data_IF_428018589239
#
_entry.id   IF_428018589239
#
_cell.length_a   1.000
_cell.length_b   1.000
_cell.length_c   1.000
_cell.angle_alpha   90.00
_cell.angle_beta   90.00
_cell.angle_gamma   90.00
#
_symmetry.space_group_name_H-M   'P 1'
#
loop_
_entity.id
_entity.type
_entity.pdbx_description
1 polymer ?
#
# COMPACT_ATOMS: atom_id res chain seq x y z
N UNK A 1 5.66 -0.83 10.15
CA UNK A 1 4.70 -1.79 9.40
C UNK A 1 3.58 -2.02 10.42
N UNK A 2 2.23 -1.57 10.52
CA UNK A 2 1.68 -2.34 11.60
C UNK A 2 0.56 -2.37 10.82
N UNK A 3 -0.42 -3.67 10.87
CA UNK A 3 -1.37 -3.90 10.24
C UNK A 3 -2.96 -2.58 10.32
N UNK A 4 -2.65 -2.23 11.63
CA UNK A 4 -3.52 -1.30 12.43
C UNK A 4 -4.14 -0.04 11.18
N UNK A 5 -2.43 0.32 10.63
CA UNK A 5 -2.18 1.42 9.81
C UNK A 5 -3.46 1.03 8.34
N UNK A 6 -3.40 0.08 8.35
CA UNK A 6 -3.98 -0.70 6.93
C UNK A 6 -5.67 0.48 6.70
N UNK A 7 -6.38 0.86 7.17
CA UNK A 7 -7.35 1.53 6.74
C UNK A 7 -7.21 2.87 6.63
N UNK A 8 -6.63 3.58 6.98
CA UNK A 8 -5.58 4.94 6.80
C UNK A 8 -4.77 4.68 5.68
N UNK A 9 -3.92 3.90 5.22
CA UNK A 9 -3.20 3.23 4.36
C UNK A 9 -4.48 3.28 2.54
N UNK A 10 -5.45 2.53 3.23
CA UNK A 10 -6.38 2.50 1.83
C UNK A 10 -7.47 3.62 1.78
N UNK A 11 -7.63 4.11 2.69
CA UNK A 11 -8.09 5.75 2.35
C UNK A 11 -7.65 6.64 1.47
N UNK A 12 -6.34 6.72 1.62
CA UNK A 12 -5.53 7.34 0.56
C UNK A 12 -5.20 7.03 -0.49
N UNK A 13 -4.96 5.56 -0.49
CA UNK A 13 -4.33 4.67 -1.82
C UNK A 13 -5.69 5.10 -2.86
N UNK A 14 -7.31 4.69 -2.40
CA UNK A 14 -8.51 4.89 -2.99
C UNK A 14 -8.46 6.44 -3.79
N UNK A 15 -8.02 6.95 -3.41
CA UNK A 15 -7.74 8.49 -3.95
C UNK A 15 -6.81 8.49 -5.50
N UNK A 16 -5.96 7.62 -5.19
CA UNK A 16 -5.16 7.67 -6.21
C UNK A 16 -5.80 6.72 -7.58
N UNK A 17 -6.52 5.90 -7.08
CA UNK A 17 -6.98 4.96 -8.29
C UNK A 17 -8.98 4.75 -7.94
N UNK A 18 -9.55 6.22 -8.65
CA UNK A 18 -10.50 6.33 -8.51
C UNK A 18 -11.44 5.33 -8.86
N UNK A 19 -11.23 4.99 -10.20
CA UNK A 19 -11.87 3.41 -11.16
C UNK A 19 -11.01 2.71 -11.30
N UNK A 20 -11.17 1.67 -11.64
CA UNK A 20 -11.01 0.40 -11.68
C UNK A 20 -9.32 0.12 -11.01
N UNK A 21 -9.03 -0.14 -9.73
CA UNK A 21 -7.90 -0.07 -8.98
C UNK A 21 -6.56 -1.13 -9.18
N UNK A 22 -5.92 -1.27 -9.59
CA UNK A 22 -4.98 -2.46 -9.86
C UNK A 22 -4.91 -3.37 -8.99
N UNK A 23 -4.74 -4.63 -9.06
CA UNK A 23 -4.84 -5.82 -8.29
C UNK A 23 -3.43 -5.79 -7.55
N UNK A 24 -3.53 -5.83 -6.32
CA UNK A 24 -3.03 -5.62 -5.45
C UNK A 24 -2.70 -7.13 -4.38
N UNK A 25 -1.43 -7.25 -3.53
CA UNK A 25 -1.68 -7.75 -2.09
C UNK A 25 -1.24 -6.85 -1.25
N UNK A 26 -1.14 -6.69 0.35
CA UNK A 26 -1.15 -6.48 1.08
C UNK A 26 -0.36 -7.14 2.73
N UNK A 27 1.01 -7.00 2.97
CA UNK A 27 1.13 -7.95 4.07
C UNK A 27 1.62 -7.31 4.99
N UNK A 28 1.80 -7.47 6.25
CA UNK A 28 2.77 -7.43 7.45
C UNK A 28 4.18 -7.62 7.34
N UNK A 29 4.76 -6.30 6.88
CA UNK A 29 6.74 -7.24 7.05
C UNK A 29 6.45 -6.56 8.53
N UNK A 30 7.83 -7.35 8.95
CA UNK A 30 9.18 -7.24 10.15
C UNK A 30 9.44 -5.82 10.43
N UNK A 31 9.73 -5.53 9.60
CA UNK A 31 10.41 -4.20 9.77
C UNK A 31 10.48 -4.18 7.56
N UNK A 32 10.46 -2.25 8.18
CA UNK A 32 10.74 -1.86 6.08
C UNK A 32 12.11 -1.11 6.61
N UNK A 33 12.83 -0.68 5.56
CA UNK A 33 14.21 0.26 5.21
C UNK A 33 13.59 1.77 6.08
N UNK A 34 14.72 2.13 6.36
CA UNK A 34 14.55 3.67 6.89
C UNK A 34 13.91 3.89 7.97
N UNK A 35 12.88 3.02 8.41
CA UNK A 35 11.71 3.07 9.61
C UNK A 35 11.11 3.39 8.70
N UNK A 36 10.25 3.22 7.37
CA UNK A 36 9.35 3.39 6.59
C UNK A 36 7.94 2.77 7.42
N UNK A 37 6.84 3.47 7.39
CA UNK A 37 5.53 2.76 7.59
C UNK A 37 5.03 1.81 7.06
N UNK A 38 5.06 2.43 5.69
CA UNK A 38 4.66 1.42 4.16
C UNK A 38 5.00 1.31 3.57
N UNK A 39 5.54 0.58 2.67
CA UNK A 39 6.31 0.35 1.11
C UNK A 39 5.40 -0.31 0.28
N UNK A 40 5.31 0.28 -0.75
CA UNK A 40 4.89 -0.39 -2.27
C UNK A 40 5.63 -0.28 -3.32
N UNK A 41 5.29 -1.86 -4.19
CA UNK A 41 6.13 -2.04 -5.39
C UNK A 41 4.88 -1.68 -6.09
N UNK A 42 4.91 -2.02 -7.51
CA UNK A 42 4.18 -2.00 -8.63
C UNK A 42 4.70 -2.75 -10.20
N UNK A 43 3.64 -3.11 -10.64
CA UNK A 43 4.12 -3.22 -12.22
C UNK A 43 3.27 -2.59 -13.03
N UNK A 44 3.69 -2.06 -13.82
CA UNK A 44 2.63 -0.97 -14.91
C UNK A 44 3.39 -1.31 -16.03
N UNK A 45 2.10 -1.09 -16.97
CA UNK A 45 2.35 -1.59 -18.43
C UNK A 45 1.63 -0.67 -19.36
N UNK A 46 1.47 0.00 -20.14
CA UNK A 46 1.12 1.06 -21.46
C UNK A 46 -0.14 0.15 -22.33
#
# INVERSE_FOLDING_TARGET
ANMDDFAAMNTIYATFFPDAPPARSTIQAGRLPIGALVEIETIAEL
#
